data_IF_917351428171
#
_entry.id   IF_917351428171
#
_cell.length_a   1.000
_cell.length_b   1.000
_cell.length_c   1.000
_cell.angle_alpha   90.00
_cell.angle_beta   90.00
_cell.angle_gamma   90.00
#
_symmetry.space_group_name_H-M   'P 1'
#
loop_
_entity.id
_entity.type
_entity.pdbx_description
1 polymer ?
#
# COMPACT_ATOMS: atom_id res chain seq x y z
N UNK A 1 -3.76 5.03 -29.19
CA UNK A 1 -4.03 4.71 -28.10
C UNK A 1 -2.02 5.03 -27.24
N UNK A 2 -2.48 6.11 -25.92
CA UNK A 2 -1.34 6.29 -25.64
C UNK A 2 -0.38 4.95 -24.58
N UNK A 3 0.55 5.12 -24.87
CA UNK A 3 1.27 3.90 -24.45
C UNK A 3 1.45 4.39 -22.94
N UNK A 4 1.23 2.96 -21.90
CA UNK A 4 1.41 3.26 -20.48
C UNK A 4 2.32 3.10 -20.27
N UNK A 5 3.15 4.07 -19.31
CA UNK A 5 4.66 3.96 -19.41
C UNK A 5 5.35 2.82 -18.73
N UNK A 6 5.76 2.07 -18.89
CA UNK A 6 6.24 0.84 -17.92
C UNK A 6 6.93 1.38 -16.47
N UNK A 7 7.19 2.16 -16.46
CA UNK A 7 8.04 2.77 -15.02
C UNK A 7 6.78 3.13 -14.40
N UNK A 8 6.03 3.52 -14.56
CA UNK A 8 4.63 3.78 -13.78
C UNK A 8 4.34 2.39 -13.39
N UNK A 9 4.24 1.04 -13.78
CA UNK A 9 4.04 0.16 -13.11
C UNK A 9 4.92 0.02 -12.16
N UNK A 10 6.49 0.20 -12.47
CA UNK A 10 7.81 -0.57 -11.81
C UNK A 10 7.11 0.66 -10.21
N UNK A 11 6.96 1.73 -10.56
CA UNK A 11 6.91 2.33 -9.39
C UNK A 11 5.85 2.08 -8.39
N UNK A 12 5.07 1.63 -8.81
CA UNK A 12 3.43 1.11 -8.17
C UNK A 12 3.98 -0.09 -7.32
N UNK A 13 4.59 -0.93 -8.34
CA UNK A 13 5.16 -1.97 -7.47
C UNK A 13 6.37 -1.84 -6.35
N UNK A 14 7.01 -0.76 -6.46
CA UNK A 14 8.21 -0.19 -5.20
C UNK A 14 7.37 0.42 -4.54
N UNK A 15 6.64 0.96 -4.53
CA UNK A 15 5.82 1.78 -3.34
C UNK A 15 5.04 0.60 -2.63
N UNK A 16 4.61 -0.86 -3.18
CA UNK A 16 3.77 -1.61 -2.25
C UNK A 16 4.87 -2.19 -1.70
N UNK A 17 6.64 -3.07 -1.92
CA UNK A 17 7.74 -3.35 -1.44
C UNK A 17 8.01 -2.56 -0.50
N UNK A 18 8.03 -1.18 -0.52
CA UNK A 18 8.74 -0.21 0.17
C UNK A 18 7.61 -0.40 1.74
N UNK A 19 6.15 -0.54 1.72
CA UNK A 19 5.28 -0.43 2.57
C UNK A 19 5.13 -0.27 3.99
N UNK A 20 6.09 -1.97 4.13
CA UNK A 20 6.03 -2.56 5.16
C UNK A 20 7.15 -2.01 6.37
N UNK A 21 8.13 -1.41 5.41
CA UNK A 21 9.50 -1.04 5.80
C UNK A 21 9.23 0.94 6.14
N UNK A 22 7.94 1.21 5.31
CA UNK A 22 7.38 2.89 5.68
C UNK A 22 6.82 2.66 6.63
N UNK A 23 6.27 1.64 7.18
CA UNK A 23 5.11 1.89 8.15
C UNK A 23 6.03 1.06 9.52
N UNK A 24 6.86 1.03 9.50
CA UNK A 24 7.70 0.64 10.97
C UNK A 24 8.38 1.99 10.92
N UNK A 25 9.20 3.14 9.48
CA UNK A 25 9.91 3.92 10.10
C UNK A 25 8.91 4.87 10.80
N UNK A 26 7.56 4.95 10.43
CA UNK A 26 6.65 6.05 11.13
C UNK A 26 5.84 5.29 12.30
N UNK A 27 6.16 4.17 13.04
CA UNK A 27 5.83 3.84 14.01
C UNK A 27 4.44 3.35 14.18
N UNK A 28 3.93 2.98 12.68
CA UNK A 28 2.36 2.30 12.10
C UNK A 28 2.08 1.34 12.74
N UNK A 29 1.11 0.62 13.09
CA UNK A 29 0.39 -0.86 13.12
C UNK A 29 -0.03 -1.10 11.83
N UNK A 30 0.38 -2.36 11.14
CA UNK A 30 -0.38 -2.53 10.20
C UNK A 30 -1.66 -3.00 10.17
N UNK A 31 -2.38 -2.78 11.74
CA UNK A 31 -3.83 -2.97 12.39
C UNK A 31 -4.24 -1.73 12.34
N UNK A 32 -3.96 -0.84 12.81
CA UNK A 32 -4.39 0.90 12.58
C UNK A 32 -4.63 0.89 11.02
N UNK A 33 -3.36 0.93 10.18
CA UNK A 33 -3.54 1.50 9.03
C UNK A 33 -4.63 0.66 8.02
N UNK A 34 -4.80 -0.92 8.48
CA UNK A 34 -6.07 -1.57 7.44
C UNK A 34 -7.52 -0.98 8.30
N UNK A 35 -7.35 -0.70 9.35
CA UNK A 35 -8.94 -0.26 10.06
C UNK A 35 -9.20 1.03 9.25
N UNK A 36 -8.00 1.99 9.36
CA UNK A 36 -8.51 3.40 8.54
C UNK A 36 -8.69 3.39 7.27
N UNK A 37 -8.03 2.49 6.54
CA UNK A 37 -8.00 2.32 4.78
C UNK A 37 -8.88 1.80 4.80
N UNK A 38 -9.75 0.73 5.40
CA UNK A 38 -11.09 -0.02 5.33
C UNK A 38 -10.67 -1.19 4.88
N UNK A 39 -9.85 -1.91 4.54
CA UNK A 39 -9.27 -3.19 4.76
C UNK A 39 -9.39 -4.36 5.68
N UNK A 40 -9.83 -5.30 5.70
CA UNK A 40 -9.40 -6.01 6.62
C UNK A 40 -8.37 -6.36 7.17
N UNK A 41 -7.86 -6.34 8.12
CA UNK A 41 -6.82 -6.67 9.06
C UNK A 41 -5.76 -8.24 8.61
N UNK A 42 -7.02 -9.39 8.47
CA UNK A 42 -6.36 -10.68 7.34
C UNK A 42 -6.12 -10.21 6.19
N UNK A 43 -6.90 -9.44 5.74
CA UNK A 43 -6.46 -9.31 3.84
C UNK A 43 -5.33 -8.27 3.59
N UNK A 44 -5.45 -7.29 4.39
CA UNK A 44 -4.29 -6.19 4.57
C UNK A 44 -2.63 -6.88 4.57
N UNK A 45 -2.62 -7.95 5.60
CA UNK A 45 -1.63 -8.78 5.99
C UNK A 45 -1.40 -9.57 5.02
N UNK A 46 -2.56 -10.13 4.35
CA UNK A 46 -2.03 -11.01 2.84
C UNK A 46 -1.46 -10.44 1.61
N UNK A 47 -2.45 -9.26 1.58
CA UNK A 47 -1.77 -8.28 0.69
C UNK A 47 -0.26 -7.45 0.53
N UNK A 48 0.06 -7.50 1.81
CA UNK A 48 1.24 -6.90 1.84
C UNK A 48 1.92 -7.91 1.93
N UNK A 49 2.16 -9.00 2.31
CA UNK A 49 3.08 -10.47 1.98
C UNK A 49 3.30 -10.34 0.40
N UNK A 50 2.33 -10.40 -0.32
CA UNK A 50 1.80 -10.31 -1.56
C UNK A 50 2.38 -9.49 -2.64
N UNK A 51 1.99 -8.00 -1.77
CA UNK A 51 2.24 -6.99 -3.12
C UNK A 51 1.00 -7.07 -4.06
N UNK A 52 0.51 -6.87 -3.73
CA UNK A 52 -1.16 -7.29 -3.93
C UNK A 52 -2.56 -6.56 -3.99
N UNK A 53 -1.71 -5.16 -3.66
CA UNK A 53 -2.91 -4.09 -3.44
C UNK A 53 -3.26 -3.64 -4.86
N UNK A 54 -4.83 -3.58 -5.11
CA UNK A 54 -5.11 -2.72 -5.65
C UNK A 54 -4.38 -0.74 -5.91
N UNK A 55 -4.58 -0.43 -6.78
CA UNK A 55 -4.50 1.20 -6.90
C UNK A 55 -5.24 2.15 -5.82
N UNK A 56 -6.59 1.64 -5.55
CA UNK A 56 -7.55 2.08 -4.79
C UNK A 56 -7.44 1.98 -3.05
N UNK A 57 -6.52 0.86 -2.81
CA UNK A 57 -6.34 0.14 -1.68
C UNK A 57 -5.19 1.08 -1.03
N UNK A 58 -3.67 1.44 -2.11
CA UNK A 58 -2.75 1.88 -2.28
C UNK A 58 -3.68 3.15 -1.79
N UNK A 59 -3.92 4.19 -2.46
CA UNK A 59 -4.39 5.71 -2.63
C UNK A 59 -4.92 5.63 -1.29
N UNK A 60 -5.98 4.82 -0.50
CA UNK A 60 -6.46 4.79 0.73
C UNK A 60 -5.62 4.72 2.05
N UNK A 61 -4.47 3.51 1.57
CA UNK A 61 -3.57 3.54 2.32
C UNK A 61 -2.68 4.75 2.66
N UNK A 62 -1.95 4.88 1.46
CA UNK A 62 -0.90 6.83 1.59
C UNK A 62 -1.87 7.84 2.29
N UNK A 63 -3.33 7.74 2.37
CA UNK A 63 -3.93 8.72 2.54
C UNK A 63 -3.71 8.88 4.24
N UNK A 64 -3.91 8.08 5.14
CA UNK A 64 -3.68 7.38 6.20
C UNK A 64 -2.45 7.44 6.77
N UNK A 65 -1.11 6.99 5.81
CA UNK A 65 0.11 7.15 6.73
C UNK A 65 0.23 8.75 6.28
N UNK A 66 0.02 9.69 5.39
CA UNK A 66 0.48 10.93 5.36
C UNK A 66 0.07 11.82 6.08
N UNK A 67 -1.09 11.15 6.83
CA UNK A 67 -2.31 11.81 8.58
C UNK A 67 -1.70 12.10 9.39
#
# INVERSE_FOLDING_TARGET
MSRIPENSVREFIKIQKDLPDTLKSYGLSGSYVARKSGISITSFHRKMKNTAFTGLELERIIRVINK
#
